data_IF_130173749134
#
_entry.id   IF_130173749134
#
_cell.length_a   1.000
_cell.length_b   1.000
_cell.length_c   1.000
_cell.angle_alpha   90.00
_cell.angle_beta   90.00
_cell.angle_gamma   90.00
#
_symmetry.space_group_name_H-M   'P 1'
#
loop_
_entity.id
_entity.type
_entity.pdbx_description
1 polymer ?
#
# COMPACT_ATOMS: atom_id res chain seq x y z
N UNK A 1 32.95 17.64 -9.64
CA UNK A 1 32.72 16.67 -8.09
C UNK A 1 31.23 17.22 -8.05
N UNK A 2 30.15 16.44 -8.19
CA UNK A 2 29.05 16.42 -8.05
C UNK A 2 29.33 16.85 -5.94
N UNK A 3 28.43 17.78 -5.75
CA UNK A 3 28.68 18.27 -4.10
C UNK A 3 27.60 17.15 -3.64
N UNK A 4 27.73 16.08 -2.34
CA UNK A 4 26.88 15.00 -2.32
C UNK A 4 25.66 15.91 -1.21
N UNK A 5 24.28 15.44 -1.50
CA UNK A 5 23.36 16.67 -0.77
C UNK A 5 23.67 16.02 0.66
N UNK A 6 23.93 17.19 1.71
CA UNK A 6 23.85 17.40 3.08
C UNK A 6 22.38 17.11 4.01
N UNK A 7 22.12 15.97 4.47
CA UNK A 7 20.87 15.52 4.42
C UNK A 7 20.90 15.80 6.24
N UNK A 8 19.66 16.57 6.66
CA UNK A 8 19.52 16.64 8.51
C UNK A 8 18.98 15.82 8.80
N UNK A 9 18.84 15.17 10.30
CA UNK A 9 19.16 13.91 11.00
C UNK A 9 17.62 13.45 10.56
N UNK A 10 16.36 14.27 10.47
CA UNK A 10 14.89 14.21 10.36
C UNK A 10 14.54 14.06 8.96
N UNK A 11 15.10 14.77 8.12
CA UNK A 11 14.84 15.00 6.48
C UNK A 11 14.56 12.77 5.60
N UNK A 12 14.87 12.03 6.49
CA UNK A 12 14.94 10.63 5.52
C UNK A 12 14.57 10.14 6.83
N UNK A 13 13.75 10.89 7.78
CA UNK A 13 12.45 9.70 8.81
C UNK A 13 11.39 8.76 7.45
N UNK A 14 11.56 7.59 7.91
CA UNK A 14 10.34 6.61 7.70
C UNK A 14 9.34 7.07 7.12
N UNK A 15 8.69 6.60 6.45
CA UNK A 15 7.16 7.18 6.06
C UNK A 15 6.39 6.38 6.81
N UNK A 16 4.70 6.89 7.40
CA UNK A 16 4.02 6.22 8.53
C UNK A 16 3.34 5.13 8.45
N UNK A 17 3.85 3.90 8.20
CA UNK A 17 3.11 2.33 8.30
C UNK A 17 1.77 2.33 8.73
N UNK A 18 1.23 2.92 9.76
CA UNK A 18 0.14 2.58 10.00
C UNK A 18 -1.21 2.88 9.69
N UNK A 19 -0.30 4.31 9.18
CA UNK A 19 -1.17 5.25 8.39
C UNK A 19 -1.19 4.57 6.72
N UNK A 20 -0.38 4.25 6.21
CA UNK A 20 -0.23 3.19 5.20
C UNK A 20 -0.69 2.15 4.70
N UNK A 21 -1.12 1.42 5.79
CA UNK A 21 -1.48 0.03 5.84
C UNK A 21 -3.01 0.56 6.04
N UNK A 22 -3.77 1.15 6.55
CA UNK A 22 -5.14 1.68 7.12
C UNK A 22 -5.36 2.35 5.59
N UNK A 23 -4.60 3.19 5.03
CA UNK A 23 -5.07 3.87 3.90
C UNK A 23 -5.42 2.45 2.47
N UNK A 24 -4.25 1.28 2.41
CA UNK A 24 -3.63 0.51 1.35
C UNK A 24 -5.70 -0.62 1.52
N UNK A 25 -5.80 -0.62 2.70
CA UNK A 25 -6.78 -1.61 3.49
C UNK A 25 -8.41 -0.80 3.21
N UNK A 26 -8.53 0.54 3.20
CA UNK A 26 -9.82 1.35 3.31
C UNK A 26 -9.88 1.63 1.79
N UNK A 27 -8.65 1.86 1.10
CA UNK A 27 -9.28 1.73 -0.31
C UNK A 27 -9.61 0.41 -0.53
N UNK A 28 -8.92 -0.44 -0.73
CA UNK A 28 -9.34 -2.14 -1.12
C UNK A 28 -10.48 -2.16 -0.68
N UNK A 29 -11.19 -1.76 0.48
CA UNK A 29 -12.73 -2.09 1.06
C UNK A 29 -13.64 -1.11 -0.08
N UNK A 30 -13.17 -0.05 -0.13
CA UNK A 30 -14.23 1.57 -1.40
C UNK A 30 -14.33 0.56 -2.61
N UNK A 31 -12.75 0.00 -2.72
CA UNK A 31 -12.84 -0.25 -4.21
C UNK A 31 -14.00 -1.59 -4.76
N UNK A 32 -13.75 -2.53 -3.63
CA UNK A 32 -14.78 -3.51 -3.50
C UNK A 32 -16.30 -3.24 -3.45
N UNK A 33 -16.45 -2.07 -3.02
CA UNK A 33 -17.69 -1.54 -2.28
C UNK A 33 -18.30 -0.94 -4.28
N UNK A 34 -17.76 -0.62 -4.72
CA UNK A 34 -18.03 0.13 -6.08
C UNK A 34 -18.38 -1.45 -7.13
N UNK A 35 -18.06 -2.36 -6.56
CA UNK A 35 -18.84 -3.49 -7.31
C UNK A 35 -20.28 -3.59 -7.12
N UNK A 36 -20.87 -2.69 -6.59
CA UNK A 36 -22.34 -2.76 -6.32
C UNK A 36 -22.91 -1.24 -6.64
N UNK A 37 -23.79 -1.65 -7.66
CA UNK A 37 -24.29 -0.28 -8.47
C UNK A 37 -24.72 -0.59 -9.70
N UNK A 38 -24.49 0.08 -10.93
CA UNK A 38 -25.21 0.11 -12.27
C UNK A 38 -23.78 0.05 -12.97
N UNK A 39 -23.54 -1.36 -12.75
CA UNK A 39 -22.49 -2.08 -13.92
C UNK A 39 -23.46 -2.59 -15.18
N UNK A 40 -23.13 -2.02 -16.29
CA UNK A 40 -23.44 -2.39 -17.43
C UNK A 40 -22.39 -3.69 -18.03
N UNK A 41 -21.32 -3.70 -17.22
CA UNK A 41 -19.99 -4.48 -18.06
C UNK A 41 -19.17 -4.91 -16.79
N UNK A 42 -18.09 -6.44 -17.36
CA UNK A 42 -17.88 -6.81 -16.27
C UNK A 42 -15.90 -6.00 -16.36
N UNK A 43 -16.20 -5.30 -17.43
CA UNK A 43 -14.17 -4.80 -17.19
C UNK A 43 -13.84 -4.12 -16.44
N UNK A 44 -14.83 -3.04 -15.93
CA UNK A 44 -14.75 -2.16 -14.58
C UNK A 44 -14.98 -3.27 -13.33
N UNK A 45 -15.41 -4.25 -13.04
CA UNK A 45 -15.11 -5.18 -11.69
C UNK A 45 -13.85 -5.83 -11.78
N UNK A 46 -13.32 -6.48 -13.25
CA UNK A 46 -12.00 -6.81 -13.16
C UNK A 46 -10.81 -5.98 -12.43
N UNK A 47 -10.81 -4.54 -12.97
CA UNK A 47 -9.89 -3.77 -12.37
C UNK A 47 -9.82 -3.30 -11.12
N UNK A 48 -11.13 -2.69 -10.71
CA UNK A 48 -11.60 -3.13 -9.31
C UNK A 48 -11.07 -3.70 -8.63
N UNK A 49 -11.50 -5.26 -8.68
CA UNK A 49 -11.19 -6.28 -7.72
C UNK A 49 -9.03 -6.77 -8.10
N UNK A 50 -8.86 -6.26 -9.37
CA UNK A 50 -7.62 -6.48 -9.58
C UNK A 50 -7.05 -5.53 -8.39
N UNK A 51 -6.90 -4.52 -8.85
CA UNK A 51 -6.44 -3.33 -7.73
C UNK A 51 -6.86 -3.40 -6.23
N UNK A 52 -8.19 -4.18 -5.82
CA UNK A 52 -7.98 -4.14 -4.33
C UNK A 52 -7.27 -5.53 -3.73
N UNK A 53 -7.03 -6.58 -4.84
CA UNK A 53 -6.23 -7.99 -4.70
C UNK A 53 -4.70 -7.58 -4.56
N UNK A 54 -4.26 -6.44 -5.33
CA UNK A 54 -2.93 -5.83 -5.23
C UNK A 54 -2.70 -5.21 -4.29
N UNK A 55 -3.58 -3.83 -3.71
CA UNK A 55 -2.97 -3.61 -2.30
C UNK A 55 -3.38 -4.38 -1.01
N UNK A 56 -4.17 -5.15 -1.28
CA UNK A 56 -4.19 -6.03 0.04
C UNK A 56 -2.54 -7.41 0.24
N UNK A 57 -2.65 -8.01 -1.52
CA UNK A 57 -1.11 -8.38 -1.29
C UNK A 57 -0.24 -7.93 -1.05
N UNK A 58 -0.25 -6.60 -1.50
CA UNK A 58 1.44 -5.85 -0.97
C UNK A 58 1.25 -5.34 0.63
N UNK A 59 0.28 -5.39 1.53
CA UNK A 59 0.14 -5.36 2.84
C UNK A 59 0.40 -6.69 3.32
N UNK A 60 0.37 -7.84 3.09
CA UNK A 60 -0.03 -8.79 3.63
C UNK A 60 1.93 -9.41 2.71
N UNK A 61 2.41 -8.82 2.04
CA UNK A 61 3.73 -9.15 1.92
C UNK A 61 4.71 -8.31 3.09
N UNK A 62 4.28 -6.83 3.20
CA UNK A 62 5.05 -6.41 4.13
C UNK A 62 5.05 -6.48 5.38
N UNK A 63 3.47 -7.58 5.63
CA UNK A 63 3.59 -8.02 7.05
C UNK A 63 4.66 -8.91 6.87
N UNK A 64 4.49 -10.17 6.52
CA UNK A 64 5.26 -11.62 6.18
C UNK A 64 6.08 -11.34 6.48
N UNK A 65 7.16 -10.43 5.28
CA UNK A 65 8.81 -9.87 5.34
C UNK A 65 9.19 -9.75 6.43
N UNK A 66 8.42 -8.70 7.45
CA UNK A 66 8.52 -8.16 8.46
C UNK A 66 8.41 -9.18 9.52
N UNK A 67 7.33 -9.73 9.74
CA UNK A 67 7.78 -11.25 10.57
C UNK A 67 8.29 -12.32 10.82
N UNK A 68 9.31 -12.67 9.60
CA UNK A 68 9.96 -13.47 9.37
C UNK A 68 11.16 -12.53 9.38
N UNK A 69 11.92 -11.18 9.76
CA UNK A 69 13.29 -10.40 9.63
C UNK A 69 13.54 -9.93 8.73
N UNK A 70 12.56 -10.65 7.36
CA UNK A 70 13.19 -10.31 5.84
C UNK A 70 13.59 -8.92 5.89
N UNK A 71 12.56 -7.94 6.48
CA UNK A 71 12.43 -6.38 6.48
C UNK A 71 12.16 -6.03 8.02
N UNK A 72 13.24 -4.96 7.80
CA UNK A 72 13.41 -3.93 9.49
C UNK A 72 11.98 -3.49 9.48
N UNK A 73 12.00 -3.72 10.93
CA UNK A 73 10.46 -3.42 11.73
C UNK A 73 10.33 -1.91 11.84
N UNK A 74 11.31 -1.42 11.84
CA UNK A 74 11.62 0.16 12.10
C UNK A 74 10.80 0.69 11.19
N UNK A 75 10.30 2.00 12.20
CA UNK A 75 9.10 2.49 11.89
C UNK A 75 8.89 3.61 12.95
#
# INVERSE_FOLDING_TARGET
>A
MAEEPVYAPDQLKPGNRKWSRIGAVGTAVILLAMLFGNHEGNTENIWLIGTALLLIGWVLVDVVLRRNGLKPNDQ
#
